data_IF_790101200511
#
_entry.id   IF_790101200511
#
_cell.length_a   1.000
_cell.length_b   1.000
_cell.length_c   1.000
_cell.angle_alpha   90.00
_cell.angle_beta   90.00
_cell.angle_gamma   90.00
#
_symmetry.space_group_name_H-M   'P 1'
#
loop_
_entity.id
_entity.type
_entity.pdbx_description
1 polymer ?
#
# COMPACT_ATOMS: atom_id res chain seq x y z
N UNK A 1 32.30 12.86 1.96
CA UNK A 1 32.22 11.60 2.38
C UNK A 1 32.09 10.39 1.63
N UNK A 2 32.19 9.46 2.01
CA UNK A 2 32.64 7.97 1.23
C UNK A 2 31.03 7.83 1.17
N UNK A 3 30.43 7.39 0.38
CA UNK A 3 28.65 6.74 0.32
C UNK A 3 28.89 5.14 1.29
N UNK A 4 28.15 5.34 2.37
CA UNK A 4 27.92 4.22 3.45
C UNK A 4 27.68 2.82 2.51
N UNK A 5 27.36 3.29 1.23
CA UNK A 5 27.17 1.90 0.14
C UNK A 5 28.61 1.95 -1.16
N UNK A 6 28.94 2.77 -0.47
CA UNK A 6 30.44 2.47 -1.94
C UNK A 6 31.15 0.65 -1.82
N UNK A 7 30.60 -0.07 -0.95
CA UNK A 7 31.42 -1.46 -0.99
C UNK A 7 30.53 -1.98 -0.72
N UNK A 8 29.03 -2.23 -0.60
CA UNK A 8 28.11 -2.83 -0.33
C UNK A 8 27.61 -4.18 -1.48
N UNK A 9 28.02 -4.95 -1.33
CA UNK A 9 28.10 -6.01 -2.71
C UNK A 9 26.29 -6.80 -2.77
N UNK A 10 25.58 -6.16 -1.43
CA UNK A 10 24.35 -6.91 -1.45
C UNK A 10 23.03 -6.32 -2.69
N UNK A 11 21.96 -6.73 -2.50
CA UNK A 11 20.81 -6.32 -2.63
C UNK A 11 20.11 -5.42 -1.39
N UNK A 12 19.84 -4.01 -1.98
CA UNK A 12 19.57 -3.16 -0.97
C UNK A 12 17.47 -3.13 -0.91
N UNK A 13 16.99 -3.80 -0.07
CA UNK A 13 15.34 -3.83 0.26
C UNK A 13 15.38 -2.44 0.52
N UNK A 14 13.92 -1.53 -0.05
CA UNK A 14 13.91 -0.08 0.37
C UNK A 14 12.54 -0.17 -0.17
N UNK A 15 11.96 0.98 0.95
CA UNK A 15 10.68 1.86 0.23
C UNK A 15 11.07 2.82 -0.89
N UNK A 16 9.83 3.69 -1.15
CA UNK A 16 10.13 4.25 -2.48
C UNK A 16 10.41 5.86 -2.25
N UNK A 17 11.42 5.69 -0.73
CA UNK A 17 12.13 7.25 -0.55
C UNK A 17 12.94 7.75 -1.19
N UNK A 18 12.81 8.57 -1.71
CA UNK A 18 13.62 9.48 -2.87
C UNK A 18 15.21 9.53 -2.15
N UNK A 19 15.74 9.49 -0.95
CA UNK A 19 17.03 9.22 -0.33
C UNK A 19 17.64 8.21 -1.15
N UNK A 20 16.96 6.92 -1.33
CA UNK A 20 17.69 5.62 -2.39
C UNK A 20 17.89 5.61 -3.43
N UNK A 21 17.46 6.73 -4.33
CA UNK A 21 17.30 6.90 -5.90
C UNK A 21 19.31 7.65 -6.27
N UNK A 22 20.06 8.07 -5.11
CA UNK A 22 20.84 8.24 -4.93
C UNK A 22 22.05 6.83 -5.26
N UNK A 23 21.53 5.55 -4.97
CA UNK A 23 22.12 4.83 -5.06
C UNK A 23 22.20 3.56 -6.10
N UNK A 24 22.97 4.37 -6.93
CA UNK A 24 22.12 4.16 -8.10
C UNK A 24 23.05 2.44 -8.90
N UNK A 25 24.44 2.86 -8.27
CA UNK A 25 25.09 1.20 -8.51
C UNK A 25 24.60 0.27 -7.61
N UNK A 26 24.06 0.40 -6.63
CA UNK A 26 23.30 -0.76 -5.96
C UNK A 26 22.01 -1.43 -6.27
N UNK A 27 22.32 -2.61 -6.26
CA UNK A 27 21.14 -3.55 -6.61
C UNK A 27 19.88 -3.13 -5.94
N UNK A 28 18.81 -2.87 -6.17
CA UNK A 28 17.52 -2.83 -5.35
C UNK A 28 16.34 -3.25 -5.60
N UNK A 29 15.68 -4.06 -4.46
CA UNK A 29 14.37 -4.78 -4.60
C UNK A 29 13.44 -2.89 -3.31
N UNK A 30 12.44 -2.91 -4.68
CA UNK A 30 11.43 -2.02 -3.62
C UNK A 30 10.57 -2.85 -3.04
N UNK A 31 10.36 -2.20 -1.79
CA UNK A 31 9.26 -2.95 -1.07
C UNK A 31 7.86 -3.01 -1.49
N UNK A 32 7.11 -4.28 -2.21
CA UNK A 32 5.75 -4.12 -2.72
C UNK A 32 5.23 -4.19 -1.50
N UNK A 33 5.43 -4.61 -0.33
CA UNK A 33 4.69 -4.30 0.68
C UNK A 33 4.39 -2.75 0.47
N UNK A 34 4.93 -1.97 1.02
CA UNK A 34 4.39 -0.49 0.30
C UNK A 34 3.41 0.06 -0.62
N UNK A 35 4.30 -0.88 -1.99
CA UNK A 35 3.19 -0.57 -3.07
C UNK A 35 2.07 -0.70 -3.29
N UNK A 36 1.75 -2.14 -2.44
CA UNK A 36 0.56 -2.76 -2.02
C UNK A 36 -0.47 -2.26 -1.37
N UNK A 37 0.08 -1.63 -0.07
CA UNK A 37 -0.39 -0.53 0.85
C UNK A 37 -1.31 0.86 0.34
N UNK A 38 -0.06 1.21 -0.54
CA UNK A 38 -0.96 2.35 -1.52
C UNK A 38 -1.97 2.43 -2.44
N UNK A 39 -1.90 1.41 -2.88
CA UNK A 39 -3.08 0.76 -3.84
C UNK A 39 -4.08 0.28 -3.17
N UNK A 40 -4.21 -0.55 -2.13
CA UNK A 40 -5.19 -0.26 -1.12
C UNK A 40 -6.18 0.60 -0.69
N UNK A 41 -5.22 1.68 -0.13
CA UNK A 41 -5.75 2.78 0.14
C UNK A 41 -6.20 3.69 -1.23
N UNK A 42 -5.84 3.55 -2.08
CA UNK A 42 -6.53 3.98 -3.11
C UNK A 42 -7.76 3.49 -3.52
N UNK A 43 -8.26 2.24 -3.50
CA UNK A 43 -9.22 1.63 -3.95
C UNK A 43 -10.14 1.75 -2.50
N UNK A 44 -9.96 1.95 -1.36
CA UNK A 44 -11.01 2.50 -0.27
C UNK A 44 -11.58 3.89 -0.21
N UNK A 45 -9.74 4.76 -1.05
CA UNK A 45 -10.70 6.15 -1.30
C UNK A 45 -11.70 6.09 -2.78
N UNK A 46 -11.51 5.07 -3.54
CA UNK A 46 -12.41 5.12 -4.72
C UNK A 46 -14.18 4.73 -4.26
N UNK A 47 -13.82 3.42 -3.85
CA UNK A 47 -15.34 3.13 -3.14
C UNK A 47 -16.00 3.95 -2.38
N UNK A 48 -15.23 4.81 -1.07
CA UNK A 48 -16.17 6.08 -0.53
C UNK A 48 -16.61 7.03 -1.25
N UNK A 49 -15.69 7.11 -2.28
CA UNK A 49 -16.49 8.13 -3.14
C UNK A 49 -17.52 7.46 -4.21
N UNK A 50 -17.35 6.51 -4.50
CA UNK A 50 -18.53 5.82 -5.25
C UNK A 50 -19.71 6.03 -4.19
N UNK A 51 -19.80 5.53 -2.82
CA UNK A 51 -20.60 5.38 -2.24
C UNK A 51 -21.53 6.88 -1.87
N UNK A 52 -20.16 8.12 -1.70
CA UNK A 52 -21.17 9.06 -1.77
C UNK A 52 -21.64 9.87 -2.85
N UNK A 53 -21.16 9.74 -3.85
CA UNK A 53 -22.19 9.44 -5.10
C UNK A 53 -23.15 8.84 -4.93
N UNK A 54 -23.50 7.51 -4.76
CA UNK A 54 -24.72 6.69 -4.88
C UNK A 54 -26.01 7.53 -3.67
N UNK A 55 -24.85 7.53 -2.93
CA UNK A 55 -26.11 7.89 -1.76
C UNK A 55 -26.60 9.30 -1.94
N UNK A 56 -26.06 10.54 -2.68
CA UNK A 56 -26.34 11.71 -3.87
C UNK A 56 -27.75 11.21 -4.64
N UNK A 57 -27.80 10.00 -5.43
CA UNK A 57 -28.48 10.29 -6.58
C UNK A 57 -29.79 9.41 -5.69
N UNK A 58 -29.18 8.91 -4.58
CA UNK A 58 -30.69 8.02 -4.04
C UNK A 58 -31.42 9.37 -3.22
N UNK A 59 -30.68 10.09 -2.71
CA UNK A 59 -31.68 10.88 -2.19
C UNK A 59 -32.26 12.13 -3.02
N UNK A 60 -31.85 11.91 -4.75
CA UNK A 60 -32.22 12.93 -5.49
C UNK A 60 -33.89 12.30 -6.27
N UNK A 61 -33.85 10.82 -6.42
CA UNK A 61 -34.65 10.37 -6.66
C UNK A 61 -35.77 9.84 -5.90
N UNK A 62 -35.72 9.58 -4.49
CA UNK A 62 -36.53 9.85 -2.97
C UNK A 62 -37.35 10.96 -3.45
N UNK A 63 -36.52 12.24 -3.95
CA UNK A 63 -36.70 13.89 -3.80
C UNK A 63 -38.34 14.05 -4.85
N UNK A 64 -37.91 13.48 -6.11
CA UNK A 64 -38.35 13.40 -7.08
C UNK A 64 -39.84 12.64 -6.88
N UNK A 65 -39.23 11.44 -6.06
CA UNK A 65 -40.73 10.55 -6.16
C UNK A 65 -41.74 11.27 -5.31
N UNK A 66 -41.30 11.94 -3.87
CA UNK A 66 -42.37 12.82 -3.16
C UNK A 66 -42.54 13.78 -3.95
N UNK A 67 -42.40 14.59 -4.41
CA UNK A 67 -42.78 15.50 -5.08
C UNK A 67 -44.25 15.22 -6.44
N UNK A 68 -43.79 14.13 -7.02
CA UNK A 68 -44.88 13.21 -7.88
C UNK A 68 -46.05 12.93 -6.92
N UNK A 69 -45.90 12.48 -5.39
CA UNK A 69 -46.31 12.14 -5.00
C UNK A 69 -47.59 13.22 -3.95
N UNK A 70 -46.87 14.84 -4.09
CA UNK A 70 -47.49 15.60 -3.59
C UNK A 70 -48.61 16.53 -4.15
N UNK A 71 -48.34 16.43 -6.05
CA UNK A 71 -49.77 16.52 -6.43
C UNK A 71 -51.00 16.37 -6.21
N UNK A 72 -51.07 15.02 -5.69
CA UNK A 72 -52.00 14.38 -5.38
C UNK A 72 -52.98 14.60 -3.97
N UNK A 73 -52.43 15.69 -3.21
CA UNK A 73 -53.26 15.95 -1.64
C UNK A 73 -52.97 17.08 -1.19
N UNK A 74 -53.61 17.53 -0.19
CA UNK A 74 -53.90 19.13 0.03
C UNK A 74 -52.29 19.06 1.47
N UNK A 75 -51.47 20.51 1.04
CA UNK A 75 -50.35 20.58 2.05
C UNK A 75 -50.94 21.04 3.73
N UNK A 76 -50.45 20.11 4.56
CA UNK A 76 -50.28 20.19 5.72
C UNK A 76 -48.60 20.80 6.50
N UNK A 77 -48.43 21.72 6.85
CA UNK A 77 -47.30 22.12 7.21
C UNK A 77 -46.68 21.33 8.30
N UNK A 78 -45.70 20.85 7.82
CA UNK A 78 -44.70 19.57 8.58
C UNK A 78 -43.35 20.31 8.02
N UNK A 79 -42.44 20.72 9.06
CA UNK A 79 -40.99 21.47 9.20
C UNK A 79 -40.26 19.91 8.93
N UNK A 80 -40.14 19.70 7.41
CA UNK A 80 -39.16 18.61 7.16
C UNK A 80 -37.86 19.20 6.38
N UNK A 81 -36.51 18.75 6.69
CA UNK A 81 -35.52 19.14 6.30
C UNK A 81 -35.63 19.36 4.34
N UNK A 82 -35.69 20.20 4.09
CA UNK A 82 -35.96 20.45 2.54
C UNK A 82 -34.62 19.90 1.63
N UNK A 83 -34.76 18.77 1.45
CA UNK A 83 -33.60 17.94 0.67
C UNK A 83 -33.94 18.84 -0.85
N UNK A 84 -32.94 19.68 -1.48
CA UNK A 84 -33.27 20.01 -2.20
C UNK A 84 -32.65 19.28 -3.86
N UNK A 85 -33.49 19.26 -4.52
CA UNK A 85 -33.25 18.24 -5.69
C UNK A 85 -32.53 18.94 -6.79
N UNK A 86 -31.54 18.18 -7.23
CA UNK A 86 -31.06 18.13 -8.20
C UNK A 86 -31.08 18.98 -9.45
N UNK A 87 -30.68 19.52 -9.96
CA UNK A 87 -30.85 19.89 -11.53
C UNK A 87 -30.37 18.50 -12.26
N UNK A 88 -31.01 18.40 -13.62
CA UNK A 88 -30.88 17.08 -14.57
C UNK A 88 -29.36 16.98 -15.27
N UNK A 89 -28.35 18.52 -15.40
CA UNK A 89 -27.13 18.15 -15.81
C UNK A 89 -26.46 17.95 -14.22
N UNK A 90 -26.86 18.17 -12.96
CA UNK A 90 -25.53 17.90 -12.05
C UNK A 90 -25.77 16.60 -12.17
N UNK A 91 -27.09 15.87 -11.87
CA UNK A 91 -27.43 14.04 -12.46
C UNK A 91 -26.51 13.75 -13.80
N UNK A 92 -26.59 14.23 -14.58
CA UNK A 92 -25.73 13.64 -15.69
C UNK A 92 -23.85 13.71 -15.66
N UNK A 93 -24.09 15.02 -14.56
CA UNK A 93 -22.53 15.43 -14.24
C UNK A 93 -21.98 14.15 -13.76
N UNK A 94 -22.81 14.21 -12.03
CA UNK A 94 -22.78 13.18 -11.02
C UNK A 94 -22.82 11.27 -11.25
N UNK A 95 -23.37 11.18 -12.41
CA UNK A 95 -23.15 9.96 -13.09
C UNK A 95 -21.81 9.30 -14.20
N UNK A 96 -21.58 10.91 -14.60
CA UNK A 96 -20.26 10.36 -15.50
C UNK A 96 -18.84 10.53 -14.51
N UNK A 97 -19.19 11.08 -13.14
CA UNK A 97 -18.33 10.96 -12.58
C UNK A 97 -18.14 9.98 -11.64
N UNK A 98 -19.21 8.93 -11.34
CA UNK A 98 -19.39 7.81 -10.84
C UNK A 98 -18.90 6.77 -12.10
N UNK A 99 -19.14 6.72 -13.41
CA UNK A 99 -18.72 6.18 -14.20
C UNK A 99 -16.92 6.29 -14.56
N UNK A 100 -16.01 7.16 -14.05
CA UNK A 100 -14.74 7.53 -14.18
C UNK A 100 -14.10 6.95 -13.18
N UNK A 101 -14.81 6.86 -12.08
CA UNK A 101 -14.31 6.35 -10.61
C UNK A 101 -14.08 5.08 -10.63
N UNK A 102 -15.84 4.18 -10.94
CA UNK A 102 -15.82 3.20 -11.32
C UNK A 102 -14.80 2.57 -12.19
N UNK A 103 -14.62 3.11 -13.06
CA UNK A 103 -13.72 2.40 -14.11
C UNK A 103 -12.15 2.69 -13.18
N UNK A 104 -11.36 4.01 -12.66
CA UNK A 104 -10.25 3.88 -12.02
C UNK A 104 -10.33 2.69 -11.02
N UNK A 105 -11.30 2.27 -10.48
CA UNK A 105 -11.51 1.42 -8.94
C UNK A 105 -11.14 0.44 -10.09
N UNK A 106 -11.87 -0.50 -10.97
CA UNK A 106 -11.99 -1.40 -12.00
C UNK A 106 -10.00 -2.13 -12.13
N UNK A 107 -9.30 -0.89 -12.74
CA UNK A 107 -7.95 -0.46 -12.94
C UNK A 107 -7.19 -1.15 -11.83
N UNK A 108 -7.68 0.08 -10.95
CA UNK A 108 -6.59 0.04 -9.49
C UNK A 108 -6.86 -1.46 -8.81
N UNK A 109 -8.04 -2.02 -8.80
CA UNK A 109 -8.13 -3.91 -8.64
C UNK A 109 -7.45 -4.84 -8.85
N UNK A 110 -7.33 -4.40 -10.27
CA UNK A 110 -6.18 -5.44 -11.07
C UNK A 110 -5.14 -5.32 -11.04
N UNK A 111 -4.56 -4.06 -10.47
CA UNK A 111 -3.55 -3.54 -10.06
C UNK A 111 -2.95 -4.14 -8.94
N UNK A 112 -3.88 -4.27 -7.92
CA UNK A 112 -3.68 -5.20 -6.70
C UNK A 112 -3.58 -7.01 -7.09
N UNK A 113 -4.42 -6.85 -7.47
CA UNK A 113 -4.14 -8.32 -8.02
C UNK A 113 -3.14 -9.32 -8.54
N UNK A 114 -2.33 -7.69 -9.83
CA UNK A 114 -1.06 -8.75 -9.78
C UNK A 114 -0.06 -8.51 -8.72
N UNK A 115 -0.09 -7.18 -7.38
CA UNK A 115 0.99 -7.46 -6.90
C UNK A 115 0.84 -7.91 -5.51
N UNK A 116 -0.64 -8.56 -5.61
CA UNK A 116 -0.94 -9.40 -4.27
C UNK A 116 -0.91 -11.29 -4.69
N UNK A 117 -0.57 -11.36 -5.91
CA UNK A 117 0.11 -12.79 -6.08
C UNK A 117 1.56 -12.78 -6.02
N UNK A 118 2.07 -11.90 -5.76
CA UNK A 118 3.83 -11.53 -5.31
C UNK A 118 4.00 -12.82 -4.02
N UNK A 119 3.18 -12.17 -2.70
CA UNK A 119 2.54 -12.75 -2.06
C UNK A 119 1.70 -13.92 -1.65
N UNK A 120 1.53 -14.81 -3.11
CA UNK A 120 0.53 -15.98 -2.81
C UNK A 120 2.20 -17.30 -3.54
N UNK A 121 1.08 -18.60 -3.42
CA UNK A 121 2.06 -19.13 -4.74
C UNK A 121 1.29 -19.53 -5.32
N UNK A 122 2.07 -18.34 -6.36
CA UNK A 122 2.43 -18.09 -8.01
C UNK A 122 3.25 -18.08 -8.87
N UNK A 123 3.05 -18.42 -9.96
CA UNK A 123 4.49 -17.97 -10.74
C UNK A 123 5.27 -16.66 -10.58
N UNK A 124 4.56 -15.81 -9.69
CA UNK A 124 5.27 -14.54 -9.53
C UNK A 124 5.29 -14.41 -7.91
N UNK A 125 5.27 -15.68 -6.81
CA UNK A 125 5.01 -15.58 -5.88
C UNK A 125 6.46 -16.11 -5.12
N UNK A 126 7.19 -15.31 -4.60
CA UNK A 126 8.61 -15.08 -3.31
C UNK A 126 8.67 -16.45 -3.12
N UNK A 127 7.33 -17.41 -2.61
CA UNK A 127 6.99 -18.13 -1.52
C UNK A 127 7.14 -19.34 -2.71
N UNK A 128 7.22 -19.27 -3.48
CA UNK A 128 6.62 -20.55 -5.06
C UNK A 128 8.37 -20.78 -4.89
N UNK A 129 8.23 -22.27 -4.87
CA UNK A 129 9.62 -22.81 -5.36
C UNK A 129 10.24 -22.21 -6.93
N UNK A 130 11.46 -22.11 -6.89
CA UNK A 130 12.48 -21.12 -7.85
C UNK A 130 12.14 -21.66 -9.60
N UNK A 131 11.77 -23.19 -9.11
CA UNK A 131 11.79 -22.92 -10.62
C UNK A 131 10.32 -23.11 -11.23
N UNK A 132 9.31 -22.84 -10.55
CA UNK A 132 8.43 -23.06 -10.36
C UNK A 132 7.97 -21.36 -11.15
N UNK A 133 8.78 -20.56 -10.64
CA UNK A 133 8.83 -18.82 -11.10
C UNK A 133 8.85 -18.31 -12.20
N UNK A 134 8.78 -17.28 -12.46
CA UNK A 134 8.94 -16.70 -13.46
C UNK A 134 10.68 -15.92 -13.43
N UNK A 135 11.38 -15.76 -14.80
CA UNK A 135 12.43 -14.59 -13.99
C UNK A 135 12.00 -13.16 -13.97
N UNK A 136 12.79 -12.89 -13.71
CA UNK A 136 12.99 -10.87 -13.38
C UNK A 136 12.58 -10.95 -14.36
N UNK A 137 13.15 -10.95 -15.73
CA UNK A 137 12.48 -9.97 -17.16
C UNK A 137 11.42 -10.52 -18.02
N UNK A 138 11.01 -11.40 -17.19
CA UNK A 138 9.68 -12.24 -18.05
C UNK A 138 8.47 -11.25 -16.94
N UNK A 139 8.67 -11.17 -15.64
CA UNK A 139 7.83 -10.29 -14.72
C UNK A 139 7.95 -8.74 -14.65
N UNK A 140 9.46 -8.26 -15.20
CA UNK A 140 9.59 -7.18 -16.15
C UNK A 140 8.44 -6.77 -17.24
N UNK A 141 8.89 -7.49 -17.90
CA UNK A 141 7.85 -7.30 -19.17
C UNK A 141 6.09 -8.21 -19.20
N UNK A 142 5.97 -8.71 -18.38
CA UNK A 142 4.55 -8.67 -18.02
C UNK A 142 3.97 -7.85 -17.11
N UNK A 143 4.32 -6.54 -16.43
CA UNK A 143 4.42 -5.23 -15.79
C UNK A 143 4.15 -4.29 -16.80
N UNK A 144 4.89 -4.05 -17.68
CA UNK A 144 4.77 -3.30 -19.19
C UNK A 144 3.89 -3.94 -19.72
N UNK A 145 3.78 -4.67 -20.02
CA UNK A 145 2.27 -5.21 -21.14
C UNK A 145 0.93 -4.52 -20.34
N UNK A 146 0.85 -5.14 -19.13
CA UNK A 146 -0.15 -4.81 -18.32
C UNK A 146 -0.42 -3.56 -18.03
N UNK A 147 0.39 -2.69 -17.28
CA UNK A 147 0.60 -1.08 -18.30
C UNK A 147 -0.04 -0.62 -19.20
N UNK A 148 0.45 -0.98 -20.01
CA UNK A 148 0.20 -0.71 -21.68
C UNK A 148 -1.52 -0.71 -21.71
N UNK A 149 -1.78 -2.27 -21.64
CA UNK A 149 -3.62 -2.30 -21.73
C UNK A 149 -4.16 -1.06 -20.82
N UNK A 150 -3.43 -1.01 -19.52
CA UNK A 150 -4.33 0.05 -18.68
C UNK A 150 -4.28 1.31 -19.49
N UNK A 151 -3.39 1.81 -20.12
CA UNK A 151 -3.39 3.06 -20.67
C UNK A 151 -4.21 3.14 -22.02
N UNK A 152 -4.17 1.94 -22.60
CA UNK A 152 -4.74 1.89 -23.92
C UNK A 152 -6.35 2.13 -23.52
N UNK A 153 -6.93 1.21 -22.24
CA UNK A 153 -8.54 1.15 -21.55
C UNK A 153 -8.64 2.80 -21.53
N UNK A 154 -7.07 3.80 -21.15
CA UNK A 154 -7.63 5.30 -20.79
C UNK A 154 -8.00 5.36 -19.42
N UNK A 155 -6.46 5.48 -18.60
CA UNK A 155 -6.34 5.85 -17.29
C UNK A 155 -6.82 6.80 -16.87
N UNK A 156 -7.96 6.63 -15.79
CA UNK A 156 -8.59 8.14 -15.25
C UNK A 156 -8.00 8.06 -13.56
N UNK A 157 -8.06 9.32 -13.47
CA UNK A 157 -7.46 9.75 -12.00
C UNK A 157 -6.10 10.03 -11.72
N UNK A 158 -5.52 11.54 -11.31
CA UNK A 158 -4.11 11.47 -11.13
C UNK A 158 -3.18 10.33 -10.11
N UNK A 159 -4.32 10.08 -9.26
CA UNK A 159 -3.38 8.89 -7.93
C UNK A 159 -3.17 7.29 -8.90
N UNK A 160 -4.00 7.20 -9.19
CA UNK A 160 -3.80 5.90 -9.94
C UNK A 160 -2.51 6.18 -11.21
N UNK A 161 -2.84 7.39 -11.85
CA UNK A 161 -1.45 7.38 -12.83
C UNK A 161 -0.15 8.03 -11.82
N UNK A 162 -0.21 8.44 -11.08
CA UNK A 162 1.08 8.51 -9.99
C UNK A 162 1.42 6.77 -9.78
N UNK A 163 0.62 6.22 -9.31
CA UNK A 163 1.03 4.78 -8.86
C UNK A 163 1.68 3.93 -10.19
N UNK A 164 1.07 4.27 -11.21
CA UNK A 164 1.05 3.55 -12.62
C UNK A 164 2.84 3.93 -13.28
N UNK A 165 3.02 5.47 -13.08
CA UNK A 165 4.43 6.32 -13.04
C UNK A 165 5.67 5.84 -12.23
N UNK A 166 4.77 5.38 -10.94
CA UNK A 166 5.85 4.78 -10.15
C UNK A 166 6.11 3.07 -10.31
N UNK A 167 5.50 2.74 -10.72
CA UNK A 167 5.75 1.01 -11.49
C UNK A 167 6.94 1.52 -12.60
N UNK A 168 6.19 2.09 -13.15
CA UNK A 168 7.34 2.18 -14.91
C UNK A 168 8.32 2.77 -14.08
N UNK A 169 8.88 4.38 -13.17
CA UNK A 169 9.85 4.67 -12.88
C UNK A 169 10.98 3.28 -12.57
N UNK A 170 10.18 2.66 -11.40
CA UNK A 170 10.97 1.48 -10.35
C UNK A 170 10.71 -0.18 -11.09
N UNK A 171 10.59 -0.38 -12.44
CA UNK A 171 10.05 -1.23 -12.75
C UNK A 171 11.42 -2.40 -12.47
N UNK A 172 12.62 -1.84 -12.99
CA UNK A 172 13.43 -2.70 -12.67
C UNK A 172 14.30 -2.68 -11.46
N UNK A 173 13.43 -2.59 -10.40
CA UNK A 173 13.61 -2.81 -8.99
C UNK A 173 12.43 -3.33 -8.31
N UNK A 174 11.48 -3.41 -8.74
CA UNK A 174 10.58 -4.25 -8.83
C UNK A 174 10.52 -5.79 -8.49
N UNK A 175 11.13 -6.30 -8.99
CA UNK A 175 11.53 -7.89 -9.24
C UNK A 175 12.93 -8.50 -9.08
N UNK A 176 13.38 -7.77 -7.65
CA UNK A 176 14.83 -8.33 -8.12
C UNK A 176 15.07 -9.63 -7.24
N UNK A 177 13.75 -9.76 -6.42
CA UNK A 177 13.53 -11.19 -5.34
C UNK A 177 13.37 -12.05 -6.26
N UNK A 178 13.27 -12.36 -7.31
CA UNK A 178 12.88 -13.40 -7.97
C UNK A 178 14.51 -14.23 -8.97
N UNK A 179 15.65 -13.07 -8.67
CA UNK A 179 17.11 -13.34 -8.58
C UNK A 179 17.51 -13.99 -8.11
N UNK A 180 17.06 -14.00 -6.69
CA UNK A 180 18.09 -14.78 -5.75
C UNK A 180 16.77 -15.54 -4.60
N UNK A 181 17.68 -16.71 -4.14
CA UNK A 181 16.28 -17.22 -3.87
C UNK A 181 16.23 -17.20 -1.73
N UNK A 182 15.47 -16.87 -1.38
CA UNK A 182 15.22 -16.69 0.08
C UNK A 182 14.84 -15.16 0.18
N UNK A 183 14.94 -14.03 -1.09
CA UNK A 183 14.85 -13.12 -0.73
C UNK A 183 13.51 -12.65 -0.48
N UNK A 184 12.99 -11.44 0.68
CA UNK A 184 11.89 -11.21 0.06
C UNK A 184 11.62 -10.13 -0.70
N UNK A 185 10.60 -9.72 -1.07
CA UNK A 185 9.85 -8.89 -1.93
C UNK A 185 9.60 -7.36 -0.97
N UNK A 186 9.58 -7.46 0.39
CA UNK A 186 9.44 -6.42 0.96
C UNK A 186 9.91 -6.20 2.04
N UNK A 187 10.28 -5.18 3.02
CA UNK A 187 11.22 -4.43 3.80
C UNK A 187 10.63 -4.99 5.22
N UNK A 188 9.64 -5.52 5.36
CA UNK A 188 8.89 -5.54 6.56
C UNK A 188 9.83 -6.16 7.52
N UNK A 189 10.85 -6.83 7.34
CA UNK A 189 11.63 -7.42 8.56
C UNK A 189 12.44 -6.32 9.09
N UNK A 190 13.45 -5.88 7.96
CA UNK A 190 14.05 -4.59 8.50
C UNK A 190 13.41 -3.33 9.49
N UNK A 191 11.85 -3.10 8.55
CA UNK A 191 11.39 -2.02 9.67
C UNK A 191 11.02 -2.46 10.72
N UNK A 192 10.84 -3.55 10.82
CA UNK A 192 10.20 -4.45 12.41
C UNK A 192 11.12 -4.34 12.89
N UNK A 193 12.41 -4.91 12.89
CA UNK A 193 14.05 -5.22 13.66
C UNK A 193 13.80 -3.82 14.46
N UNK A 194 14.37 -2.80 14.57
CA UNK A 194 14.14 -1.67 15.27
C UNK A 194 13.21 -1.43 15.79
N UNK A 195 11.98 -1.46 15.51
CA UNK A 195 10.43 -1.42 16.47
C UNK A 195 10.81 -1.14 17.91
N UNK A 196 11.29 -2.38 18.63
CA UNK A 196 11.22 -2.27 20.06
C UNK A 196 11.89 -1.17 20.60
N UNK A 197 13.26 -0.84 19.79
CA UNK A 197 14.28 -0.07 20.33
C UNK A 197 13.50 1.31 20.20
N UNK A 198 12.48 1.75 19.17
CA UNK A 198 11.91 3.06 18.82
C UNK A 198 11.00 3.56 19.68
N UNK A 199 10.04 2.16 20.07
CA UNK A 199 8.81 2.37 20.96
C UNK A 199 9.35 2.20 22.35
N UNK A 200 10.58 1.98 23.08
CA UNK A 200 11.17 1.87 24.06
C UNK A 200 11.70 3.19 24.02
N UNK A 201 12.68 3.91 23.14
CA UNK A 201 13.37 5.46 23.17
C UNK A 201 12.08 6.42 23.00
N UNK A 202 10.71 6.26 22.78
CA UNK A 202 9.60 6.68 22.57
C UNK A 202 9.25 7.30 23.92
N UNK A 203 8.85 5.80 24.49
CA UNK A 203 7.96 5.69 26.03
C UNK A 203 9.03 6.62 27.04
N UNK A 204 10.14 6.31 27.18
CA UNK A 204 11.26 6.65 27.95
C UNK A 204 11.54 7.95 27.80
N UNK A 205 11.04 9.06 26.89
CA UNK A 205 11.57 10.43 26.34
C UNK A 205 12.84 10.50 25.95
N UNK A 206 13.20 9.23 25.03
CA UNK A 206 14.69 9.38 24.45
C UNK A 206 16.18 8.36 25.70
N UNK A 207 15.47 7.67 26.39
CA UNK A 207 16.08 7.54 27.46
C UNK A 207 16.63 8.84 28.63
N UNK A 208 16.54 8.80 29.56
CA UNK A 208 17.07 9.39 30.51
C UNK A 208 18.78 9.67 30.61
N UNK A 209 19.59 8.87 30.53
CA UNK A 209 20.82 8.28 30.45
C UNK A 209 21.85 7.82 29.45
N UNK A 210 22.53 8.52 28.68
CA UNK A 210 23.28 7.26 27.16
C UNK A 210 23.57 5.81 28.19
N UNK A 211 23.94 5.73 29.54
CA UNK A 211 24.32 4.77 30.03
C UNK A 211 23.01 3.70 30.12
N UNK A 212 22.09 4.19 30.60
CA UNK A 212 20.79 3.16 30.20
C UNK A 212 20.17 2.89 28.77
N UNK A 213 20.79 3.65 28.33
CA UNK A 213 20.04 3.84 26.54
C UNK A 213 21.35 2.40 25.81
N UNK A 214 22.60 2.22 26.75
CA UNK A 214 23.69 1.28 25.89
C UNK A 214 23.25 -0.20 26.80
N UNK A 215 22.54 -0.09 28.40
CA UNK A 215 22.31 -1.33 28.92
C UNK A 215 21.26 -1.82 27.87
N UNK A 216 20.12 -1.24 27.31
CA UNK A 216 18.85 -1.63 27.18
C UNK A 216 18.92 -2.22 25.76
N UNK A 217 20.01 -1.55 24.65
CA UNK A 217 20.31 -1.95 23.54
C UNK A 217 20.68 -3.16 23.95
N UNK A 218 22.06 -3.73 24.63
CA UNK A 218 22.34 -4.47 24.46
C UNK A 218 21.61 -5.63 25.24
N UNK A 219 20.85 -5.29 26.48
CA UNK A 219 19.63 -6.84 26.65
C UNK A 219 18.91 -7.04 25.57
N UNK A 220 18.16 -6.11 24.69
CA UNK A 220 17.31 -5.73 23.57
C UNK A 220 18.11 -6.74 22.38
N UNK A 221 18.87 -6.80 22.20
CA UNK A 221 19.96 -7.75 21.49
C UNK A 221 19.70 -8.98 21.79
N UNK A 222 20.55 -9.24 22.80
CA UNK A 222 20.52 -10.72 23.34
C UNK A 222 19.09 -11.43 23.61
N UNK A 223 17.99 -10.58 24.13
CA UNK A 223 16.37 -10.91 24.20
C UNK A 223 16.16 -11.97 22.59
N UNK A 224 16.49 -10.55 21.99
CA UNK A 224 15.87 -10.64 20.05
C UNK A 224 16.48 -12.43 19.67
N UNK A 225 17.99 -12.46 19.70
CA UNK A 225 18.87 -13.52 19.85
C UNK A 225 17.88 -15.21 20.26
N UNK A 226 18.47 -14.76 21.60
CA UNK A 226 17.16 -15.61 22.29
C UNK A 226 16.24 -15.95 21.81
N UNK A 227 14.89 -15.32 21.37
CA UNK A 227 14.26 -15.74 20.88
C UNK A 227 14.12 -15.62 19.49
N UNK A 228 14.95 -15.54 18.73
CA UNK A 228 15.38 -15.91 16.79
C UNK A 228 16.25 -17.74 17.26
N UNK A 229 16.67 -18.39 18.58
CA UNK A 229 16.93 -19.11 18.47
C UNK A 229 15.95 -20.08 19.28
N UNK A 230 15.19 -19.57 19.98
CA UNK A 230 14.13 -20.76 20.84
C UNK A 230 14.84 -20.63 21.80
N UNK A 231 15.71 -19.85 22.42
CA UNK A 231 16.12 -20.27 24.06
C UNK A 231 15.63 -19.14 24.94
N UNK A 232 15.44 -19.99 25.98
CA UNK A 232 14.98 -19.20 27.32
C UNK A 232 16.14 -17.64 27.54
N UNK A 233 15.72 -16.47 27.51
CA UNK A 233 16.47 -15.46 27.78
C UNK A 233 16.38 -15.30 29.11
N UNK A 234 15.54 -15.48 30.32
CA UNK A 234 15.39 -15.32 31.32
C UNK A 234 16.91 -16.37 32.31
N UNK A 235 16.61 -17.52 32.22
CA UNK A 235 17.66 -18.51 32.04
C UNK A 235 18.91 -18.28 31.58
N UNK A 236 19.60 -17.66 30.54
CA UNK A 236 20.60 -16.79 30.45
C UNK A 236 21.04 -16.02 31.03
N UNK A 237 20.63 -15.32 31.64
CA UNK A 237 20.72 -14.31 32.66
C UNK A 237 21.24 -14.64 33.77
N UNK A 238 20.63 -15.51 34.17
CA UNK A 238 20.94 -16.12 35.63
C UNK A 238 19.48 -15.24 36.78
N UNK A 239 18.92 -15.40 36.11
CA UNK A 239 17.89 -14.07 36.72
C UNK A 239 16.79 -15.22 37.63
N UNK A 240 17.79 -15.75 38.54
CA UNK A 240 16.71 -16.52 39.45
C UNK A 240 15.96 -15.50 40.37
N UNK A 241 14.58 -14.99 39.84
CA UNK A 241 13.86 -14.58 40.91
C UNK A 241 13.36 -16.16 41.86
#
# INVERSE_FOLDING_TARGET
>A
MRDIMERFEGTLNSDFFRAYDKFKDVEQQKCLGHLLSDIIELIVKLEKKNERIEKKLEEHEEAVKKEEHFEDTPKKRERSKKVEKLKEDQVKTLKERQRQNLKSLNQTIRLRSLFKAVFKHTVIGWKTDKFKRLTKDEAEEKLKEFILKLQEEGVVGADLEKLLKRCEKYEKKLFTYLKYEGMPPDNNEAERKPHPFVVQRKRSGGFKSPEVMRHYVIYLSLYMTCKVNEKDFDKLLDLNL
#
